data_IF_565192781325
#
_entry.id   IF_565192781325
#
_cell.length_a   1.000
_cell.length_b   1.000
_cell.length_c   1.000
_cell.angle_alpha   90.00
_cell.angle_beta   90.00
_cell.angle_gamma   90.00
#
_symmetry.space_group_name_H-M   'P 1'
#
loop_
_entity.id
_entity.type
_entity.pdbx_description
1 polymer ?
#
# COMPACT_ATOMS: atom_id res chain seq x y z
N UNK A 1 -14.26 -4.56 11.35
CA UNK A 1 -13.84 -3.90 10.12
C UNK A 1 -12.99 -2.40 10.78
N UNK A 2 -11.91 -2.09 10.80
CA UNK A 2 -11.55 -0.74 11.34
C UNK A 2 -12.38 0.48 10.17
N UNK A 3 -13.34 1.01 10.94
CA UNK A 3 -14.06 2.07 10.07
C UNK A 3 -13.32 3.00 11.02
N UNK A 4 -12.40 3.91 10.40
CA UNK A 4 -12.16 5.21 10.48
C UNK A 4 -13.54 6.16 10.31
N UNK A 5 -13.54 7.68 11.62
CA UNK A 5 -14.98 7.49 11.74
C UNK A 5 -15.18 8.63 10.80
N UNK A 6 -16.39 8.92 10.44
CA UNK A 6 -16.88 10.11 9.28
C UNK A 6 -15.85 11.68 9.52
N UNK A 7 -15.50 11.69 10.58
CA UNK A 7 -14.56 12.75 11.18
C UNK A 7 -13.42 12.83 10.65
N UNK A 8 -12.97 11.94 9.51
CA UNK A 8 -11.82 12.15 8.70
C UNK A 8 -12.49 12.78 7.37
N UNK A 9 -13.41 12.53 7.10
CA UNK A 9 -13.74 13.39 6.08
C UNK A 9 -14.12 15.08 5.77
N UNK A 10 -14.03 15.71 6.87
CA UNK A 10 -13.87 17.16 7.50
C UNK A 10 -12.47 17.70 7.84
N UNK A 11 -11.58 16.59 7.93
CA UNK A 11 -10.40 16.95 8.30
C UNK A 11 -9.69 17.82 6.94
N UNK A 12 -9.09 19.03 7.00
CA UNK A 12 -8.52 20.19 6.10
C UNK A 12 -7.59 19.56 5.57
N UNK A 13 -7.76 19.82 3.87
CA UNK A 13 -6.53 18.89 3.35
C UNK A 13 -6.42 18.04 2.73
N UNK A 14 -7.17 17.37 3.53
CA UNK A 14 -7.49 15.53 3.15
C UNK A 14 -8.31 15.36 1.82
N UNK A 15 -7.36 14.98 0.56
CA UNK A 15 -7.91 14.52 -0.42
C UNK A 15 -8.74 13.42 -0.55
N UNK A 16 -8.11 12.56 0.17
CA UNK A 16 -8.37 10.73 -0.55
C UNK A 16 -7.64 10.28 1.05
N UNK A 17 -8.47 9.63 1.14
CA UNK A 17 -7.61 8.30 2.84
C UNK A 17 -8.95 7.42 2.20
N UNK A 18 -8.06 5.71 2.95
CA UNK A 18 -8.19 4.70 3.02
C UNK A 18 -7.76 3.78 4.10
N UNK A 19 -8.68 3.27 4.90
CA UNK A 19 -8.09 2.78 6.23
C UNK A 19 -8.41 1.36 5.37
N UNK A 20 -7.26 0.42 6.10
CA UNK A 20 -7.45 -1.41 5.40
C UNK A 20 -6.91 -2.10 6.51
N UNK A 21 -7.65 -3.05 6.46
CA UNK A 21 -6.95 -4.31 7.39
C UNK A 21 -6.57 -5.63 6.63
N UNK A 22 -5.32 -5.76 7.12
CA UNK A 22 -4.61 -7.16 6.66
C UNK A 22 -4.80 -8.21 7.41
N UNK A 23 -4.77 -9.37 5.98
CA UNK A 23 -4.49 -10.82 6.82
C UNK A 23 -3.19 -10.83 7.21
N UNK A 24 -3.57 -11.89 8.59
CA UNK A 24 -2.75 -13.09 9.17
C UNK A 24 -0.69 -12.80 8.34
N UNK A 25 0.07 -12.98 9.02
CA UNK A 25 1.45 -13.26 8.41
C UNK A 25 1.92 -11.87 7.32
N UNK A 26 2.15 -11.64 6.01
CA UNK A 26 2.66 -10.79 5.17
C UNK A 26 1.47 -9.84 4.95
N UNK A 27 0.09 -9.79 5.17
CA UNK A 27 -1.07 -9.82 4.89
C UNK A 27 -1.70 -10.33 3.67
N UNK A 28 -1.14 -11.43 3.06
CA UNK A 28 -2.13 -12.34 1.94
C UNK A 28 -2.94 -13.05 2.41
N UNK A 29 -3.50 -13.34 3.63
CA UNK A 29 -3.71 -14.63 4.19
C UNK A 29 -5.12 -14.59 4.14
N UNK A 30 -6.61 -15.37 3.97
CA UNK A 30 -7.79 -15.21 4.03
C UNK A 30 -7.66 -15.43 5.00
N UNK A 31 -7.04 -15.61 6.31
CA UNK A 31 -7.47 -15.07 7.82
C UNK A 31 -7.20 -13.84 8.28
N UNK A 32 -8.02 -13.13 8.56
CA UNK A 32 -7.98 -11.51 9.09
C UNK A 32 -6.62 -11.18 9.94
N UNK A 33 -6.26 -10.89 10.54
CA UNK A 33 -5.11 -10.04 11.41
C UNK A 33 -6.41 -9.02 11.90
N UNK A 34 -6.25 -9.16 13.49
CA UNK A 34 -7.10 -8.12 13.99
C UNK A 34 -6.46 -7.13 14.75
N UNK A 35 -5.17 -7.30 14.59
CA UNK A 35 -3.91 -6.24 15.39
C UNK A 35 -3.30 -5.23 14.41
N UNK A 36 -3.62 -5.43 13.36
CA UNK A 36 -2.63 -4.53 12.21
C UNK A 36 -3.94 -4.07 11.03
N UNK A 37 -3.34 -2.72 10.59
CA UNK A 37 -4.21 -2.02 9.94
C UNK A 37 -3.24 -1.01 8.91
N UNK A 38 -3.91 -0.88 7.75
CA UNK A 38 -2.79 0.37 7.15
C UNK A 38 -3.86 1.43 7.06
N UNK A 39 -3.25 3.22 7.31
CA UNK A 39 -4.05 4.31 6.73
C UNK A 39 -3.17 4.74 5.89
N UNK A 40 -3.87 4.82 4.41
CA UNK A 40 -3.20 5.22 3.67
C UNK A 40 -4.30 6.86 3.90
N UNK A 41 -3.23 7.89 3.44
CA UNK A 41 -4.15 9.63 3.29
C UNK A 41 -3.14 10.44 2.35
N UNK A 42 -3.65 11.13 1.56
CA UNK A 42 -3.25 11.88 0.27
C UNK A 42 -3.79 13.41 0.68
N UNK A 43 -2.75 14.00 0.45
CA UNK A 43 -3.31 15.39 1.52
C UNK A 43 -2.86 16.78 0.30
N UNK A 44 -3.37 17.60 0.16
CA UNK A 44 -3.16 18.70 -0.51
C UNK A 44 -1.88 19.48 -0.06
N UNK A 45 -1.15 19.37 0.93
CA UNK A 45 -0.11 20.01 0.73
C UNK A 45 0.72 19.16 2.22
N UNK A 46 1.73 19.24 2.73
CA UNK A 46 2.77 18.77 3.86
C UNK A 46 2.40 19.33 5.02
N UNK A 47 1.89 20.18 5.18
CA UNK A 47 1.68 21.24 6.66
C UNK A 47 -0.01 20.62 7.10
N UNK A 48 -0.79 20.69 6.03
CA UNK A 48 -2.40 19.47 6.46
C UNK A 48 -1.94 18.47 7.02
N UNK A 49 -0.86 17.70 6.40
CA UNK A 49 -0.75 16.29 7.23
C UNK A 49 0.00 16.17 7.84
N UNK A 50 1.16 17.43 8.63
CA UNK A 50 1.62 17.68 9.67
C UNK A 50 0.46 17.91 10.35
N UNK A 51 -0.08 18.68 10.63
CA UNK A 51 -1.75 19.23 11.23
C UNK A 51 -2.18 18.32 12.05
N UNK A 52 -2.95 17.52 10.73
CA UNK A 52 -3.50 15.97 11.14
C UNK A 52 -2.92 14.96 12.20
N UNK A 53 -1.49 14.66 11.91
CA UNK A 53 -1.00 13.87 12.41
C UNK A 53 -0.75 14.33 14.00
N UNK A 54 -0.51 15.74 14.22
CA UNK A 54 -0.17 16.28 15.15
C UNK A 54 -1.45 16.32 16.31
N UNK A 55 -2.28 16.98 15.92
CA UNK A 55 -3.41 17.45 16.38
C UNK A 55 -4.81 16.85 16.10
N UNK A 56 -5.08 15.62 15.59
CA UNK A 56 -5.99 15.25 15.17
C UNK A 56 -6.49 13.63 16.47
N UNK A 57 -7.04 14.52 17.39
CA UNK A 57 -7.82 13.52 18.11
C UNK A 57 -8.43 12.38 17.95
N UNK A 58 -8.77 11.68 17.22
CA UNK A 58 -9.44 10.64 16.90
C UNK A 58 -8.11 9.62 16.39
N UNK A 59 -6.72 10.22 15.37
CA UNK A 59 -5.72 9.47 15.36
C UNK A 59 -4.94 9.56 16.23
N UNK A 60 -4.67 10.51 17.36
CA UNK A 60 -4.12 10.51 18.72
C UNK A 60 -4.59 9.21 19.59
N UNK A 61 -5.74 9.08 19.81
CA UNK A 61 -6.35 8.41 20.27
C UNK A 61 -6.34 7.15 19.96
N UNK A 62 -5.84 6.94 19.05
CA UNK A 62 -6.07 5.40 18.07
C UNK A 62 -4.54 4.98 18.28
N UNK A 63 -3.34 5.90 18.32
CA UNK A 63 -1.88 6.08 18.76
C UNK A 63 -1.71 5.42 20.28
N UNK A 64 -2.72 5.69 20.75
CA UNK A 64 -2.45 5.02 22.36
C UNK A 64 -2.58 4.05 23.12
N UNK A 65 -3.98 3.21 21.82
CA UNK A 65 -3.99 2.06 21.89
C UNK A 65 -3.32 1.46 20.62
N UNK A 66 -2.09 1.87 20.36
CA UNK A 66 -1.18 1.16 19.12
C UNK A 66 0.21 0.75 19.89
N UNK A 67 0.66 -0.32 19.82
CA UNK A 67 1.59 -1.08 20.68
C UNK A 67 2.73 -0.82 19.65
N UNK A 68 2.63 -0.55 18.27
CA UNK A 68 3.40 -0.21 17.21
C UNK A 68 3.08 0.31 16.11
N UNK A 69 3.79 1.75 15.98
CA UNK A 69 3.17 2.45 14.46
C UNK A 69 4.81 2.63 13.77
N UNK A 70 4.37 2.83 12.62
CA UNK A 70 4.96 3.22 11.73
C UNK A 70 4.51 4.04 10.34
N UNK A 71 5.12 5.00 10.24
CA UNK A 71 5.16 6.24 9.02
C UNK A 71 5.76 6.37 7.97
N UNK A 72 5.20 6.39 7.08
CA UNK A 72 6.16 6.75 5.84
C UNK A 72 5.25 7.78 5.13
N UNK A 73 5.97 9.07 4.64
CA UNK A 73 5.75 9.83 3.72
C UNK A 73 6.25 10.17 2.23
N UNK A 74 5.27 10.06 1.89
CA UNK A 74 5.41 9.23 0.58
C UNK A 74 5.36 10.48 -1.07
N UNK A 75 6.41 10.81 -1.78
CA UNK A 75 6.33 11.66 -2.85
C UNK A 75 5.88 10.98 -4.15
N UNK A 76 4.95 11.15 -4.67
CA UNK A 76 4.51 10.08 -6.41
C UNK A 76 5.14 10.52 -7.31
N UNK A 77 5.82 9.82 -7.71
CA UNK A 77 6.23 9.51 -9.40
C UNK A 77 5.77 9.01 -10.19
N UNK A 78 4.76 8.28 -10.11
CA UNK A 78 4.10 8.10 -11.37
C UNK A 78 3.09 6.65 -10.70
N UNK A 79 1.90 7.44 -11.69
CA UNK A 79 0.39 6.35 -10.75
C UNK A 79 -0.43 5.95 -12.37
N UNK A 80 -0.32 5.05 -11.87
CA UNK A 80 -1.84 4.61 -13.61
C UNK A 80 -2.98 4.03 -13.11
N UNK A 81 -4.04 3.79 -13.79
CA UNK A 81 -5.28 3.52 -13.13
C UNK A 81 -6.04 4.41 -12.25
N UNK A 82 -7.25 3.62 -11.74
CA UNK A 82 -7.45 4.06 -10.81
C UNK A 82 -8.32 3.47 -9.46
N UNK A 83 -8.61 4.44 -8.36
CA UNK A 83 -8.77 3.96 -6.82
C UNK A 83 -10.39 4.05 -6.69
N UNK A 84 -11.33 3.21 -6.57
CA UNK A 84 -12.95 3.98 -6.85
C UNK A 84 -13.50 5.09 -7.79
N UNK A 85 -12.60 4.72 -8.51
CA UNK A 85 -12.90 5.48 -9.89
C UNK A 85 -12.44 6.97 -10.18
N UNK A 86 -11.44 7.35 -9.12
CA UNK A 86 -10.37 8.16 -9.36
C UNK A 86 -8.75 8.00 -9.22
N UNK A 87 -7.81 8.91 -10.28
CA UNK A 87 -6.66 8.60 -9.49
C UNK A 87 -5.94 9.59 -8.72
N UNK A 88 -6.01 8.90 -7.08
CA UNK A 88 -5.44 9.86 -6.12
C UNK A 88 -4.41 10.73 -6.04
N UNK A 89 -3.58 9.72 -6.73
CA UNK A 89 -1.62 10.30 -6.69
C UNK A 89 -0.97 11.22 -7.94
N UNK A 90 -1.78 12.26 -8.18
CA UNK A 90 -0.73 13.39 -9.02
C UNK A 90 0.27 13.32 -9.55
N UNK A 91 1.03 12.42 -10.49
CA UNK A 91 2.18 12.90 -11.01
C UNK A 91 3.33 14.36 -10.58
N UNK A 92 4.34 14.19 -9.99
CA UNK A 92 5.14 15.55 -9.64
C UNK A 92 5.44 16.15 -10.49
N UNK A 93 4.68 17.49 -10.99
CA UNK A 93 5.58 18.20 -12.30
C UNK A 93 6.94 18.46 -12.13
N UNK A 94 7.89 17.59 -11.36
CA UNK A 94 9.47 17.74 -11.75
C UNK A 94 9.45 15.78 -11.44
N UNK A 95 10.13 15.73 -12.45
CA UNK A 95 10.46 14.22 -12.09
C UNK A 95 11.84 14.02 -10.95
N UNK A 96 11.06 13.06 -10.51
CA UNK A 96 11.71 12.49 -9.15
C UNK A 96 12.87 12.21 -9.52
N UNK A 97 14.04 11.60 -9.41
CA UNK A 97 15.20 10.67 -9.45
C UNK A 97 15.25 10.50 -8.16
N UNK A 98 15.09 8.70 -8.16
CA UNK A 98 16.06 8.20 -7.08
C UNK A 98 16.77 7.17 -7.29
N UNK A 99 17.62 7.75 -6.55
CA UNK A 99 19.42 6.63 -6.23
C UNK A 99 18.94 5.70 -5.28
N UNK A 100 17.59 6.25 -4.38
CA UNK A 100 17.88 5.70 -2.88
C UNK A 100 16.16 4.78 -3.03
N UNK A 101 16.00 4.72 -1.86
CA UNK A 101 14.64 3.59 -1.82
C UNK A 101 13.36 3.79 -2.80
N UNK A 102 12.68 3.30 -2.69
CA UNK A 102 10.92 3.56 -3.88
C UNK A 102 10.50 2.48 -2.89
N UNK A 103 8.96 2.88 -3.25
CA UNK A 103 8.16 2.27 -2.60
C UNK A 103 6.88 2.28 -4.07
N UNK A 104 6.39 1.19 -3.71
CA UNK A 104 5.17 0.48 -4.72
C UNK A 104 3.85 -0.13 -3.89
N UNK A 105 2.87 1.17 -4.58
CA UNK A 105 1.60 0.65 -3.95
C UNK A 105 1.12 -0.33 -5.55
N UNK A 106 0.35 -1.41 -4.92
CA UNK A 106 -0.95 -2.14 -6.20
C UNK A 106 -1.93 -2.34 -5.58
N UNK A 107 -2.66 -1.69 -5.88
CA UNK A 107 -4.46 -2.49 -5.77
C UNK A 107 -5.02 -2.40 -6.61
N UNK A 108 -6.15 -3.15 -6.53
CA UNK A 108 -6.79 -3.96 -7.44
C UNK A 108 -8.24 -4.23 -7.18
N UNK A 109 -9.33 -3.59 -7.65
CA UNK A 109 -10.93 -4.53 -7.21
C UNK A 109 -11.10 -5.78 -8.24
N UNK A 110 -11.16 -7.50 -7.75
CA UNK A 110 -10.85 -8.48 -8.52
C UNK A 110 -13.02 -8.54 -8.58
N UNK A 111 -12.77 -8.94 -9.96
CA UNK A 111 -14.46 -9.14 -10.23
C UNK A 111 -14.98 -10.56 -9.69
N UNK A 112 -15.72 -10.81 -9.00
CA UNK A 112 -16.33 -11.95 -8.24
C UNK A 112 -15.88 -13.26 -8.89
N UNK A 113 -16.35 -13.26 -10.23
CA UNK A 113 -16.14 -14.56 -10.90
C UNK A 113 -14.54 -15.45 -10.97
N UNK A 114 -13.82 -14.68 -10.77
CA UNK A 114 -12.39 -14.58 -10.57
C UNK A 114 -11.46 -14.99 -8.89
N UNK A 115 -12.02 -14.55 -8.03
CA UNK A 115 -11.81 -14.88 -6.81
C UNK A 115 -11.62 -15.94 -6.81
N UNK A 116 -12.36 -16.95 -6.84
CA UNK A 116 -10.84 -18.67 -6.26
C UNK A 116 -9.85 -18.87 -7.34
N UNK A 117 -9.97 -18.06 -8.57
CA UNK A 117 -8.78 -18.23 -9.43
C UNK A 117 -7.42 -17.32 -8.57
N UNK A 118 -7.95 -15.90 -8.27
CA UNK A 118 -7.05 -15.44 -7.39
C UNK A 118 -6.09 -15.76 -6.36
N UNK A 119 -7.17 -16.49 -5.27
CA UNK A 119 -6.79 -16.93 -3.97
C UNK A 119 -5.93 -18.43 -4.13
N UNK A 120 -6.47 -18.71 -5.03
CA UNK A 120 -5.34 -20.06 -5.59
C UNK A 120 -4.03 -19.67 -5.67
N UNK A 121 -3.91 -18.16 -6.38
CA UNK A 121 -2.26 -18.36 -6.65
C UNK A 121 -1.84 -16.93 -5.74
N UNK A 122 -2.64 -16.26 -4.91
CA UNK A 122 -1.84 -15.19 -3.84
C UNK A 122 -0.62 -15.98 -3.01
N UNK A 123 -0.68 -17.29 -2.93
CA UNK A 123 -0.17 -17.92 -1.89
C UNK A 123 1.61 -17.81 -2.51
N UNK A 124 1.94 -17.76 -3.76
CA UNK A 124 2.88 -17.89 -4.33
C UNK A 124 3.23 -16.98 -4.91
N UNK A 125 2.71 -15.42 -5.19
CA UNK A 125 2.78 -13.97 -4.79
C UNK A 125 3.48 -13.75 -3.76
N UNK A 126 2.62 -13.98 -2.84
CA UNK A 126 2.93 -13.39 -1.60
C UNK A 126 4.88 -14.05 -1.19
N UNK A 127 5.34 -15.02 -1.47
CA UNK A 127 6.36 -16.17 -0.94
C UNK A 127 7.23 -15.50 -1.52
N UNK A 128 7.14 -14.57 -3.16
CA UNK A 128 7.90 -14.37 -3.76
C UNK A 128 8.42 -13.07 -3.66
N UNK A 129 7.11 -12.32 -3.25
CA UNK A 129 7.65 -10.64 -2.34
C UNK A 129 8.27 -10.96 -1.01
N UNK A 130 7.88 -11.72 -0.11
CA UNK A 130 9.02 -12.01 0.77
C UNK A 130 10.08 -12.49 1.01
N UNK A 131 10.49 -13.36 -0.39
CA UNK A 131 12.13 -13.65 -0.49
C UNK A 131 12.38 -12.55 -1.51
N UNK A 132 12.05 -11.46 -1.93
CA UNK A 132 12.45 -10.72 -3.14
C UNK A 132 13.67 -10.27 -2.35
N UNK A 133 14.75 -10.61 -2.87
CA UNK A 133 16.18 -9.56 -2.87
C UNK A 133 15.89 -7.97 -3.02
N UNK A 134 16.49 -7.13 -1.95
CA UNK A 134 16.28 -5.81 -1.85
C UNK A 134 14.94 -5.22 -1.62
N UNK A 135 14.55 -6.04 -1.48
CA UNK A 135 12.65 -5.66 -0.53
C UNK A 135 13.34 -5.13 1.01
N UNK A 136 12.78 -4.14 1.56
CA UNK A 136 12.93 -3.48 2.86
C UNK A 136 11.86 -3.99 3.79
N UNK A 137 10.58 -2.94 3.39
CA UNK A 137 8.96 -4.00 3.92
C UNK A 137 8.01 -4.16 3.25
N UNK A 138 6.91 -5.05 3.31
CA UNK A 138 5.93 -5.22 2.61
C UNK A 138 4.53 -5.59 3.13
N UNK A 139 3.62 -5.30 2.41
CA UNK A 139 2.04 -5.82 3.17
C UNK A 139 0.80 -5.72 2.31
N UNK A 140 0.55 -7.15 2.40
CA UNK A 140 -0.89 -6.91 2.00
C UNK A 140 -2.09 -6.75 2.74
N UNK A 141 -3.01 -5.54 2.46
CA UNK A 141 -3.78 -4.87 2.86
C UNK A 141 -5.26 -5.40 2.32
N UNK A 142 -6.36 -4.77 2.74
CA UNK A 142 -7.52 -4.71 2.17
C UNK A 142 -8.99 -3.74 2.34
N UNK A 143 -9.80 -3.03 1.97
CA UNK A 143 -10.76 -2.37 1.93
C UNK A 143 -11.81 -2.97 2.42
N UNK A 144 -12.15 -4.33 1.14
CA UNK A 144 -12.82 -5.26 1.72
C UNK A 144 -12.56 -6.38 1.19
N UNK A 145 -12.48 -7.12 2.20
CA UNK A 145 -11.73 -7.92 2.37
C UNK A 145 -11.94 -9.43 1.53
N UNK A 146 -10.97 -10.17 0.85
CA UNK A 146 -11.05 -11.01 0.02
C UNK A 146 -10.85 -10.06 -1.72
N UNK A 147 -11.74 -9.06 -1.36
CA UNK A 147 -12.12 -8.40 -2.54
C UNK A 147 -11.42 -7.45 -3.72
N UNK A 148 -10.61 -6.60 -2.80
CA UNK A 148 -10.01 -5.13 -2.91
C UNK A 148 -8.58 -5.38 -2.61
N UNK A 149 -7.80 -6.22 -2.72
CA UNK A 149 -6.39 -5.98 -2.22
C UNK A 149 -5.99 -5.10 -2.44
N UNK A 150 -4.59 -4.69 -1.71
CA UNK A 150 -3.42 -3.44 -1.82
C UNK A 150 -2.18 -3.74 -1.00
N UNK A 151 -1.57 -3.90 -2.39
CA UNK A 151 0.14 -4.24 -1.80
C UNK A 151 0.75 -3.11 -1.50
N UNK A 152 1.24 -2.89 -0.61
CA UNK A 152 2.21 -1.71 -0.22
C UNK A 152 3.57 -2.43 -0.01
N UNK A 153 4.62 -1.78 -0.44
CA UNK A 153 6.64 -2.13 -0.50
C UNK A 153 7.41 -1.45 -0.75
N UNK A 154 8.72 -1.34 0.42
CA UNK A 154 9.68 -0.82 -0.06
C UNK A 154 10.83 -1.34 -0.25
N UNK A 155 11.33 -1.27 -1.29
CA UNK A 155 12.69 -1.20 -1.81
C UNK A 155 13.93 -0.74 -1.60
N UNK A 156 15.27 -1.16 -2.20
CA UNK A 156 16.41 -0.24 -1.97
C UNK A 156 16.62 0.36 -3.17
N UNK A 157 16.06 -0.16 -4.11
CA UNK A 157 16.08 1.06 -5.23
C UNK A 157 15.11 0.50 -6.48
N UNK A 158 15.05 1.13 -7.39
CA UNK A 158 14.21 1.01 -8.73
C UNK A 158 14.92 -0.19 -9.79
N UNK A 159 15.72 -0.34 -9.29
CA UNK A 159 16.13 -1.86 -10.24
C UNK A 159 15.56 -3.25 -9.42
N UNK A 160 15.94 -3.00 -7.98
CA UNK A 160 15.06 -4.23 -7.14
C UNK A 160 13.93 -4.77 -7.11
N UNK A 161 13.09 -3.20 -7.24
CA UNK A 161 11.97 -3.51 -7.77
C UNK A 161 11.75 -4.02 -9.13
N UNK A 162 12.31 -3.57 -10.02
CA UNK A 162 12.00 -3.61 -11.47
C UNK A 162 12.33 -5.49 -11.40
N UNK A 163 13.25 -5.69 -11.02
CA UNK A 163 13.26 -7.25 -10.85
C UNK A 163 12.69 -8.43 -10.15
N UNK A 164 11.69 -8.35 -9.27
CA UNK A 164 10.55 -7.96 -8.46
C UNK A 164 9.35 -8.21 -10.05
N UNK A 165 9.21 -7.08 -10.35
CA UNK A 165 7.96 -6.59 -10.75
C UNK A 165 8.25 -7.60 -12.41
N UNK A 166 9.51 -7.48 -13.10
CA UNK A 166 9.33 -7.77 -14.31
C UNK A 166 10.01 -9.05 -14.59
N UNK A 167 10.91 -9.81 -13.38
CA UNK A 167 11.67 -10.95 -14.11
C UNK A 167 11.34 -12.04 -13.06
N UNK A 168 10.91 -11.98 -12.14
CA UNK A 168 9.81 -13.10 -11.29
C UNK A 168 8.86 -13.73 -12.13
N UNK A 169 9.54 -15.24 -12.39
CA UNK A 169 8.45 -15.93 -13.02
C UNK A 169 6.97 -16.17 -12.62
N UNK A 170 6.91 -15.92 -11.47
CA UNK A 170 5.32 -16.27 -10.42
C UNK A 170 4.70 -15.05 -10.61
N UNK A 171 5.53 -13.51 -10.70
CA UNK A 171 4.54 -12.31 -10.53
C UNK A 171 4.05 -11.94 -12.07
N UNK A 172 5.10 -12.47 -13.38
CA UNK A 172 4.51 -12.65 -14.44
C UNK A 172 3.79 -13.34 -14.87
N UNK A 173 3.84 -14.81 -14.39
CA UNK A 173 2.78 -15.52 -14.65
C UNK A 173 1.22 -14.79 -13.47
N UNK A 174 1.51 -13.96 -12.71
CA UNK A 174 -0.13 -13.48 -12.39
C UNK A 174 -0.13 -12.70 -13.41
N UNK A 175 0.15 -11.27 -13.80
CA UNK A 175 0.20 -10.59 -14.48
C UNK A 175 -0.36 -11.31 -15.99
N UNK A 176 0.00 -12.10 -16.57
CA UNK A 176 -0.24 -12.71 -17.48
C UNK A 176 -2.26 -13.34 -17.53
N UNK A 177 -2.06 -13.98 -16.30
CA UNK A 177 -3.27 -14.18 -16.13
C UNK A 177 -4.45 -13.58 -16.01
N UNK A 178 -4.02 -12.76 -14.97
CA UNK A 178 -4.68 -11.07 -15.01
C UNK A 178 -5.40 -10.69 -15.63
N UNK A 179 -4.79 -10.40 -17.21
CA UNK A 179 -5.39 -10.83 -18.74
C UNK A 179 -5.87 -10.94 -19.14
N UNK A 180 -5.61 -12.56 -19.27
CA UNK A 180 -5.73 -13.32 -19.84
C UNK A 180 -7.19 -13.98 -19.37
N UNK A 181 -7.69 -13.88 -18.00
CA UNK A 181 -8.82 -14.38 -17.25
C UNK A 181 -9.51 -12.84 -17.07
N UNK A 182 -9.26 -11.62 -17.19
CA UNK A 182 -9.96 -10.59 -16.90
C UNK A 182 -10.08 -10.58 -15.16
N UNK A 183 -9.57 -10.50 -15.06
CA UNK A 183 -9.39 -10.82 -13.19
C UNK A 183 -10.17 -9.45 -12.69
N UNK A 184 -9.32 -8.43 -13.21
CA UNK A 184 -9.57 -6.82 -12.59
C UNK A 184 -10.81 -6.49 -13.10
N UNK A 185 -11.25 -5.65 -12.15
CA UNK A 185 -12.43 -4.61 -12.64
C UNK A 185 -12.26 -3.63 -12.71
N UNK A 186 -11.16 -3.24 -11.81
CA UNK A 186 -10.52 -1.86 -11.52
C UNK A 186 -8.70 -2.38 -10.84
N UNK A 187 -8.33 -1.40 -11.25
CA UNK A 187 -6.40 -1.26 -10.65
C UNK A 187 -6.16 0.14 -10.40
N UNK A 188 -4.83 0.21 -9.82
CA UNK A 188 -4.31 1.15 -9.85
C UNK A 188 -2.93 0.25 -9.40
N UNK A 189 -1.66 1.41 -10.10
CA UNK A 189 -0.28 1.62 -9.91
C UNK A 189 0.41 2.28 -9.40
N UNK A 190 1.03 2.60 -8.17
CA UNK A 190 1.99 3.98 -8.13
C UNK A 190 3.09 3.40 -7.90
N UNK A 191 3.94 4.33 -7.84
CA UNK A 191 5.53 4.74 -6.95
C UNK A 191 5.79 5.71 -6.95
N UNK A 192 6.40 5.90 -5.48
CA UNK A 192 6.97 7.09 -4.57
C UNK A 192 8.42 6.94 -4.19
N UNK A 193 8.54 8.17 -3.77
CA UNK A 193 9.79 8.11 -3.32
C UNK A 193 9.52 8.45 -1.81
N UNK A 194 9.84 7.42 -0.68
CA UNK A 194 9.55 7.25 0.93
C UNK A 194 10.39 9.16 0.89
N UNK A 195 10.50 9.79 1.47
CA UNK A 195 10.87 11.50 1.67
C UNK A 195 11.07 11.33 3.48
N UNK A 196 10.21 10.39 4.27
CA UNK A 196 10.55 10.72 5.64
C UNK A 196 10.08 8.85 6.04
N UNK A 197 10.20 8.50 7.31
CA UNK A 197 9.85 7.22 8.01
C UNK A 197 10.19 7.65 9.66
N UNK A 198 9.32 7.30 10.46
CA UNK A 198 8.77 7.66 11.66
C UNK A 198 7.90 6.50 12.71
N UNK A 199 8.83 5.58 13.68
CA UNK A 199 8.16 4.65 14.35
C UNK A 199 8.84 3.19 13.72
N UNK A 200 8.55 2.52 14.14
CA UNK A 200 8.96 1.14 14.11
C UNK A 200 7.98 0.16 13.52
N UNK A 201 8.60 -0.80 12.39
CA UNK A 201 8.07 -1.64 11.65
C UNK A 201 8.53 -3.12 12.43
N UNK A 202 7.56 -3.69 12.93
CA UNK A 202 8.09 -5.37 13.48
C UNK A 202 9.21 -5.14 14.05
N UNK A 203 9.55 -3.89 14.75
CA UNK A 203 10.32 -3.71 16.09
C UNK A 203 11.55 -3.04 15.47
N UNK A 204 11.66 -2.61 13.97
CA UNK A 204 12.78 -1.83 13.53
C UNK A 204 12.70 -0.48 12.40
N UNK A 205 12.78 0.63 12.48
CA UNK A 205 12.67 1.32 11.28
C UNK A 205 13.32 0.72 9.80
N UNK A 206 12.47 0.42 8.96
CA UNK A 206 12.83 -0.47 7.77
C UNK A 206 13.85 0.13 6.82
N UNK A 207 13.37 1.88 6.73
CA UNK A 207 14.07 2.85 5.89
C UNK A 207 14.83 3.67 6.91
N UNK A 208 16.14 4.10 6.28
CA UNK A 208 16.93 5.05 7.14
C UNK A 208 17.30 5.88 6.02
N UNK A 209 16.47 7.00 5.87
CA UNK A 209 16.30 8.33 5.17
C UNK A 209 17.33 8.89 5.24
#
# INVERSE_FOLDING_TARGET
>A
MGLMPKELMKVQGLKFHKMMGSGQGLGFSLKPDFFRYGLLCVWHDEASAQAFFAENLPFLEYTTHTSELWTTWLQPIQAHGLWDGVNPFPSADKPVKSDGPVAALTRATIRWQALPSFWRHVPYTSRALADASGRLCSIGLGELPFVRPVTFSIWENTEALKKYAYQNKHHQEAIKRTRQQNWFKEDLFARFVPVKTEGLWNGCNPVVL
#
